data_IF_237855025165
#
_entry.id   IF_237855025165
#
_cell.length_a   1.000
_cell.length_b   1.000
_cell.length_c   1.000
_cell.angle_alpha   90.00
_cell.angle_beta   90.00
_cell.angle_gamma   90.00
#
_symmetry.space_group_name_H-M   'P 1'
#
loop_
_entity.id
_entity.type
_entity.pdbx_description
1 polymer ?
#
# COMPACT_ATOMS: atom_id res chain seq x y z
N UNK A 1 -26.02 -30.83 12.01
CA UNK A 1 -24.73 -32.05 12.22
C UNK A 1 -23.74 -31.52 12.81
N UNK A 2 -23.48 -31.44 13.83
CA UNK A 2 -22.33 -30.46 14.23
C UNK A 2 -20.93 -30.04 13.42
N UNK A 3 -20.39 -28.97 13.03
CA UNK A 3 -19.03 -28.62 13.22
C UNK A 3 -18.52 -27.45 13.98
N UNK A 4 -18.66 -28.23 15.41
CA UNK A 4 -17.63 -27.09 16.17
C UNK A 4 -16.18 -27.33 16.19
N UNK A 5 -15.84 -26.07 14.96
CA UNK A 5 -14.51 -25.86 14.25
C UNK A 5 -13.96 -25.46 15.90
N UNK A 6 -13.24 -26.45 16.34
CA UNK A 6 -12.07 -25.96 17.69
C UNK A 6 -11.36 -24.90 17.36
N UNK A 7 -11.67 -24.16 18.09
CA UNK A 7 -10.86 -22.59 18.30
C UNK A 7 -9.65 -23.26 19.03
N UNK A 8 -8.29 -24.05 18.37
CA UNK A 8 -7.28 -24.23 18.84
C UNK A 8 -6.47 -22.31 19.52
N UNK A 9 -6.40 -22.07 20.73
CA UNK A 9 -6.26 -21.24 21.08
C UNK A 9 -4.51 -21.57 20.48
N UNK A 10 -4.41 -20.25 19.98
CA UNK A 10 -2.66 -20.32 19.17
C UNK A 10 -2.15 -19.43 20.25
N UNK A 11 -1.10 -19.89 21.32
CA UNK A 11 0.12 -19.39 21.98
C UNK A 11 0.21 -18.28 21.82
N UNK A 12 0.34 -17.10 22.59
CA UNK A 12 -0.40 -15.68 22.08
C UNK A 12 1.34 -15.42 21.75
N UNK A 13 2.23 -15.77 22.62
CA UNK A 13 3.61 -16.43 22.11
C UNK A 13 4.21 -16.24 20.54
N UNK A 14 3.38 -17.60 19.66
CA UNK A 14 3.88 -17.63 18.37
C UNK A 14 3.81 -15.84 17.93
N UNK A 15 2.83 -15.63 17.85
CA UNK A 15 2.27 -14.07 17.40
C UNK A 15 3.34 -13.25 17.51
N UNK A 16 4.00 -13.00 18.71
CA UNK A 16 4.95 -12.31 19.30
C UNK A 16 6.50 -12.10 18.45
N UNK A 17 6.57 -13.67 18.79
CA UNK A 17 7.48 -14.18 18.15
C UNK A 17 7.79 -13.90 16.62
N UNK A 18 6.97 -14.53 15.83
CA UNK A 18 6.57 -14.07 14.20
C UNK A 18 6.62 -12.65 14.16
N UNK A 19 5.84 -11.38 14.92
CA UNK A 19 6.41 -9.90 14.71
C UNK A 19 7.57 -9.43 15.27
N UNK A 20 8.05 -10.26 16.45
CA UNK A 20 9.28 -9.95 16.54
C UNK A 20 10.46 -10.24 15.44
N UNK A 21 10.42 -11.53 14.63
CA UNK A 21 11.20 -12.00 13.88
C UNK A 21 10.92 -11.22 12.82
N UNK A 22 10.28 -10.62 12.16
CA UNK A 22 9.19 -9.30 10.96
C UNK A 22 9.78 -7.86 11.25
N UNK A 23 9.81 -7.64 12.57
CA UNK A 23 10.78 -6.41 12.93
C UNK A 23 12.27 -6.32 12.90
N UNK A 24 12.72 -7.36 13.63
CA UNK A 24 13.86 -8.10 12.84
C UNK A 24 14.72 -7.72 11.55
N UNK A 25 13.85 -8.38 10.85
CA UNK A 25 13.81 -8.80 9.63
C UNK A 25 13.94 -7.30 8.66
N UNK A 26 12.64 -7.23 9.11
CA UNK A 26 12.66 -5.30 8.17
C UNK A 26 13.65 -4.38 8.52
N UNK A 27 14.27 -4.54 10.12
CA UNK A 27 15.14 -3.41 10.45
C UNK A 27 16.58 -3.68 9.58
N UNK A 28 16.68 -4.77 9.91
CA UNK A 28 17.99 -5.65 8.84
C UNK A 28 18.32 -5.05 7.28
N UNK A 29 17.14 -5.44 6.76
CA UNK A 29 16.46 -4.58 5.29
C UNK A 29 16.60 -3.33 5.36
N UNK A 30 16.09 -3.05 6.36
CA UNK A 30 15.97 -1.13 6.28
C UNK A 30 17.76 -0.41 6.26
N UNK A 31 18.15 -1.30 7.15
CA UNK A 31 19.98 -1.30 7.22
C UNK A 31 20.96 -1.32 6.35
N UNK A 32 20.57 -2.68 5.52
CA UNK A 32 21.16 -3.00 4.18
C UNK A 32 20.76 -2.03 2.66
N UNK A 33 19.48 -1.41 2.78
CA UNK A 33 18.82 -0.24 2.29
C UNK A 33 19.99 0.37 2.75
N UNK A 34 20.13 1.23 3.24
CA UNK A 34 20.52 2.31 3.47
C UNK A 34 22.17 2.49 2.90
N UNK A 35 22.82 1.14 2.66
CA UNK A 35 24.43 1.17 2.38
C UNK A 35 24.10 0.20 0.71
N UNK A 36 23.22 -0.13 0.11
CA UNK A 36 23.14 -0.80 -0.61
C UNK A 36 22.77 0.54 -2.07
N UNK A 37 23.67 0.33 -2.89
CA UNK A 37 22.91 1.81 -4.01
C UNK A 37 24.60 1.93 -5.34
N UNK A 38 24.26 2.23 -6.05
CA UNK A 38 25.22 2.81 -7.04
C UNK A 38 26.57 3.68 -6.45
N UNK A 39 26.35 4.64 -5.32
CA UNK A 39 27.46 5.29 -4.81
C UNK A 39 27.68 4.24 -3.41
N UNK A 40 28.53 4.44 -3.60
CA UNK A 40 29.72 3.51 -2.44
C UNK A 40 29.17 4.33 -0.90
N UNK A 41 28.41 3.86 0.00
CA UNK A 41 28.65 4.65 1.15
C UNK A 41 29.61 3.66 2.52
N UNK A 42 30.84 4.33 2.93
CA UNK A 42 31.32 3.48 4.03
C UNK A 42 31.12 4.21 5.61
N UNK A 43 31.19 3.28 6.11
CA UNK A 43 30.42 3.51 7.44
C UNK A 43 31.50 4.41 8.46
N UNK A 44 33.11 4.54 7.32
CA UNK A 44 34.54 4.69 8.07
C UNK A 44 34.30 6.46 7.62
N UNK A 45 33.63 6.87 6.28
CA UNK A 45 33.37 7.95 5.81
C UNK A 45 32.29 9.07 6.60
N UNK A 46 31.53 8.09 6.90
CA UNK A 46 30.06 8.96 7.21
C UNK A 46 31.10 9.05 8.74
N UNK A 47 31.50 8.41 9.64
CA UNK A 47 31.97 9.01 10.91
C UNK A 47 33.21 9.80 10.77
N UNK A 48 33.58 10.00 9.93
CA UNK A 48 34.97 10.92 9.33
C UNK A 48 34.22 12.55 8.99
N UNK A 49 32.89 12.31 8.78
CA UNK A 49 31.94 13.62 8.53
C UNK A 49 32.05 14.05 6.76
N UNK A 50 32.28 12.66 5.67
CA UNK A 50 32.63 12.94 4.36
C UNK A 50 31.46 13.93 3.95
N UNK A 51 31.27 14.94 3.56
CA UNK A 51 30.02 15.78 3.16
C UNK A 51 29.52 15.40 1.97
N UNK A 52 30.06 14.67 1.12
CA UNK A 52 29.26 14.17 0.12
C UNK A 52 28.43 12.71 0.36
N UNK A 53 29.40 11.40 1.15
CA UNK A 53 28.50 10.40 1.71
C UNK A 53 27.43 11.01 2.58
N UNK A 54 27.52 12.05 3.62
CA UNK A 54 26.38 12.55 4.00
C UNK A 54 25.52 12.94 3.25
N UNK A 55 25.71 13.88 2.32
CA UNK A 55 24.36 14.38 1.70
C UNK A 55 24.21 13.27 0.84
N UNK A 56 24.42 12.19 0.19
CA UNK A 56 23.80 11.22 -0.58
C UNK A 56 23.29 10.43 0.86
N UNK A 57 23.29 10.16 1.57
CA UNK A 57 23.00 9.11 2.69
C UNK A 57 21.37 10.35 3.08
N UNK A 58 21.52 11.33 3.21
CA UNK A 58 19.98 11.89 3.99
C UNK A 58 19.45 12.51 2.87
N UNK A 59 20.19 12.87 1.48
CA UNK A 59 18.72 13.31 0.50
C UNK A 59 18.43 12.23 -0.55
N UNK A 60 19.38 10.90 -0.47
CA UNK A 60 18.99 9.91 -1.65
C UNK A 60 18.51 8.48 -0.61
N UNK A 61 19.10 7.92 0.38
CA UNK A 61 19.17 6.53 1.04
C UNK A 61 17.59 6.93 1.87
N UNK A 62 18.12 8.07 2.77
CA UNK A 62 17.14 7.80 4.03
C UNK A 62 15.45 8.24 3.41
N UNK A 63 15.05 9.11 2.22
CA UNK A 63 14.05 9.23 2.53
C UNK A 63 13.62 7.66 1.62
N UNK A 64 14.08 7.70 0.69
CA UNK A 64 13.71 6.42 0.03
C UNK A 64 13.28 5.11 0.75
N UNK A 65 14.66 4.60 1.53
CA UNK A 65 14.23 3.51 2.56
C UNK A 65 13.11 3.94 3.38
N UNK A 66 12.96 4.99 4.28
CA UNK A 66 12.13 5.38 5.12
C UNK A 66 10.28 5.24 4.48
N UNK A 67 10.29 5.56 2.84
CA UNK A 67 9.06 5.05 2.05
C UNK A 67 9.37 3.63 1.42
N UNK A 68 10.11 3.04 1.64
CA UNK A 68 10.02 1.43 1.12
C UNK A 68 9.90 0.89 2.37
N UNK A 69 9.83 1.65 3.95
CA UNK A 69 9.12 0.40 5.08
C UNK A 69 8.15 1.24 5.43
N UNK A 70 7.90 2.14 5.57
CA UNK A 70 6.56 2.93 6.22
C UNK A 70 5.61 2.66 5.05
N UNK A 71 6.07 3.07 3.21
CA UNK A 71 5.17 2.92 2.55
C UNK A 71 4.35 1.66 2.63
N UNK A 72 5.64 0.35 2.19
CA UNK A 72 5.33 -0.84 1.94
C UNK A 72 4.13 -1.35 3.33
N UNK A 73 4.81 -0.96 5.05
CA UNK A 73 3.75 -1.31 6.03
C UNK A 73 2.42 -0.66 5.79
N UNK A 74 2.50 0.55 5.09
CA UNK A 74 0.92 1.05 5.29
C UNK A 74 0.17 0.39 3.95
N UNK A 75 0.71 -0.11 3.33
CA UNK A 75 0.35 -0.72 1.59
C UNK A 75 -0.27 -2.19 2.69
N UNK A 76 0.86 -2.65 3.51
CA UNK A 76 0.68 -4.34 4.19
C UNK A 76 -0.78 -3.71 5.04
N UNK A 77 -1.19 -2.96 5.48
CA UNK A 77 -2.25 -2.36 7.30
C UNK A 77 -3.32 -2.50 6.09
N UNK A 78 -2.94 -1.25 5.20
CA UNK A 78 -4.45 -1.12 4.26
C UNK A 78 -5.00 -2.21 3.40
N UNK A 79 -4.06 -3.14 2.92
CA UNK A 79 -4.30 -4.44 2.63
C UNK A 79 -5.21 -5.16 3.21
N UNK A 80 -4.86 -5.62 4.43
CA UNK A 80 -5.34 -6.21 6.00
C UNK A 80 -6.92 -5.61 5.78
N UNK A 81 -6.88 -3.90 6.32
CA UNK A 81 -7.99 -3.64 6.48
C UNK A 81 -9.28 -3.68 5.16
N UNK A 82 -8.61 -3.62 4.19
CA UNK A 82 -9.36 -3.62 2.72
C UNK A 82 -10.18 -5.46 2.72
N UNK A 83 -9.27 -6.59 2.86
CA UNK A 83 -9.72 -7.46 2.85
C UNK A 83 -10.57 -8.30 3.97
N UNK A 84 -10.17 -7.25 5.12
CA UNK A 84 -11.53 -7.75 6.18
C UNK A 84 -12.82 -6.70 6.73
N UNK A 85 -12.92 -5.97 5.32
CA UNK A 85 -14.22 -5.23 5.50
C UNK A 85 -14.80 -5.44 4.60
N UNK A 86 -14.30 -6.05 3.24
CA UNK A 86 -14.55 -6.48 2.20
C UNK A 86 -15.33 -8.11 2.00
N UNK A 87 -14.63 -9.02 3.29
CA UNK A 87 -14.68 -10.06 3.74
C UNK A 87 -14.53 -10.68 2.46
N UNK A 88 -13.48 -10.59 1.51
CA UNK A 88 -12.88 -11.01 0.29
C UNK A 88 -11.42 -10.87 0.36
N UNK A 89 -10.33 -11.70 0.89
CA UNK A 89 -9.11 -12.42 0.35
C UNK A 89 -8.11 -11.44 -0.66
N UNK A 90 -8.82 -11.48 -1.74
CA UNK A 90 -8.25 -10.77 -3.25
C UNK A 90 -8.21 -9.19 -2.76
N UNK A 91 -9.61 -8.25 -2.08
CA UNK A 91 -10.07 -7.36 -2.07
C UNK A 91 -8.13 -6.27 -1.49
N UNK A 92 -8.22 -5.35 -2.67
CA UNK A 92 -6.96 -4.63 -2.62
C UNK A 92 -7.47 -2.90 -2.45
N UNK A 93 -6.26 -2.07 -2.11
CA UNK A 93 -7.23 -0.65 -2.32
C UNK A 93 -7.37 0.01 -3.94
N UNK A 94 -7.01 -0.55 -4.93
CA UNK A 94 -7.31 -0.60 -6.12
C UNK A 94 -8.64 -0.57 -6.65
N UNK A 95 -9.27 -1.80 -6.07
CA UNK A 95 -10.55 -1.99 -6.25
C UNK A 95 -11.51 -0.50 -6.17
N UNK A 96 -11.06 0.41 -5.15
CA UNK A 96 -12.02 1.39 -4.72
C UNK A 96 -11.39 2.50 -5.79
N UNK A 97 -10.43 2.18 -6.65
CA UNK A 97 -9.65 3.60 -7.64
C UNK A 97 -9.14 4.67 -7.51
N UNK A 98 -8.50 4.17 -6.21
CA UNK A 98 -7.07 4.50 -5.60
C UNK A 98 -5.69 4.57 -6.42
N UNK A 99 -5.54 4.05 -7.27
CA UNK A 99 -4.65 4.19 -8.15
C UNK A 99 -4.77 4.29 -9.35
N UNK A 100 -6.02 3.92 -9.96
CA UNK A 100 -6.70 5.20 -11.16
C UNK A 100 -6.34 6.79 -11.04
N UNK A 101 -7.15 7.31 -9.90
CA UNK A 101 -7.73 7.98 -9.37
C UNK A 101 -5.74 9.02 -8.99
N UNK A 102 -5.16 8.29 -8.63
CA UNK A 102 -3.51 9.09 -8.47
C UNK A 102 -2.52 9.05 -10.13
N UNK A 103 -3.13 7.94 -10.59
CA UNK A 103 -2.46 8.29 -12.01
C UNK A 103 -2.92 9.37 -12.94
N UNK A 104 -4.64 9.23 -13.11
CA UNK A 104 -5.00 10.28 -13.48
C UNK A 104 -4.62 11.91 -12.70
N UNK A 105 -4.99 11.75 -11.75
CA UNK A 105 -3.84 13.13 -11.31
C UNK A 105 -2.32 13.28 -11.02
N UNK A 106 -1.86 12.24 -11.20
CA UNK A 106 -0.24 12.46 -11.59
C UNK A 106 0.24 12.63 -13.13
N UNK A 107 -1.09 12.11 -14.20
CA UNK A 107 -0.56 12.97 -15.53
C UNK A 107 -1.11 14.18 -15.70
N UNK A 108 -2.24 14.57 -15.36
CA UNK A 108 -2.72 15.95 -14.88
C UNK A 108 -1.58 17.15 -14.39
N UNK A 109 -1.02 16.39 -13.65
CA UNK A 109 0.12 17.58 -12.70
C UNK A 109 1.76 17.22 -13.59
N UNK A 110 2.15 16.18 -14.34
CA UNK A 110 2.93 15.84 -15.78
C UNK A 110 2.50 17.32 -16.47
N UNK A 111 1.41 17.04 -17.38
CA UNK A 111 0.51 18.21 -18.22
C UNK A 111 1.00 19.68 -18.10
N UNK A 112 0.42 19.85 -17.08
CA UNK A 112 -0.22 21.28 -16.36
C UNK A 112 0.41 22.22 -15.38
N UNK A 113 1.18 21.16 -14.70
CA UNK A 113 2.04 21.73 -13.45
C UNK A 113 3.52 21.95 -13.64
N UNK A 114 3.92 22.00 -12.93
CA UNK A 114 5.98 21.80 -13.41
C UNK A 114 6.14 21.71 -11.30
N UNK A 115 7.13 20.56 -11.78
CA UNK A 115 8.06 20.32 -10.29
C UNK A 115 7.47 18.75 -9.55
N UNK A 116 8.52 18.26 -9.42
CA UNK A 116 7.93 16.89 -8.38
C UNK A 116 6.95 16.97 -7.61
N UNK A 117 7.00 17.87 -6.87
CA UNK A 117 6.24 18.30 -5.55
C UNK A 117 4.31 18.29 -6.31
N UNK A 118 4.28 19.12 -7.27
CA UNK A 118 3.39 19.34 -8.28
C UNK A 118 2.43 17.97 -8.57
N UNK A 119 3.26 17.54 -8.94
CA UNK A 119 2.82 16.04 -9.27
C UNK A 119 2.62 15.07 -8.39
N UNK A 120 3.19 15.21 -7.36
CA UNK A 120 2.88 14.33 -6.02
C UNK A 120 1.83 14.70 -5.38
N UNK A 121 0.96 16.36 -5.13
CA UNK A 121 0.28 16.61 -5.11
C UNK A 121 -0.82 16.65 -5.83
N UNK A 122 -1.07 16.36 -7.01
CA UNK A 122 -2.02 16.17 -8.09
C UNK A 122 -2.38 14.64 -8.08
N UNK A 123 -1.09 13.78 -8.05
CA UNK A 123 -1.95 12.44 -7.62
C UNK A 123 -2.43 12.04 -6.53
N UNK A 124 -1.97 12.67 -5.89
CA UNK A 124 -2.80 12.65 -4.09
C UNK A 124 -3.84 13.04 -4.39
N UNK A 125 -4.09 14.55 -4.60
CA UNK A 125 -5.55 14.99 -4.99
C UNK A 125 -6.91 14.12 -5.67
N UNK A 126 -5.78 13.57 -7.03
CA UNK A 126 -6.74 12.29 -8.16
C UNK A 126 -7.18 11.51 -7.32
N UNK A 127 -5.93 10.38 -6.46
CA UNK A 127 -6.54 9.18 -5.69
C UNK A 127 -7.43 9.91 -4.39
N UNK A 128 -7.67 10.94 -3.67
CA UNK A 128 -8.45 11.78 -3.14
C UNK A 128 -9.90 11.46 -3.70
N UNK A 129 -9.65 12.65 -4.64
CA UNK A 129 -11.11 12.38 -5.49
C UNK A 129 -11.81 11.00 -5.69
N UNK A 130 -11.03 10.43 -6.23
CA UNK A 130 -11.86 9.01 -6.60
C UNK A 130 -12.40 8.29 -6.03
N UNK A 131 -11.40 8.75 -4.72
CA UNK A 131 -12.33 7.13 -3.63
C UNK A 131 -13.57 8.16 -2.75
N UNK A 132 -13.46 9.66 -2.94
CA UNK A 132 -14.68 10.34 -2.14
C UNK A 132 -15.76 10.38 -2.84
N UNK A 133 -15.20 10.47 -4.64
CA UNK A 133 -16.37 9.99 -5.12
C UNK A 133 -16.88 8.26 -5.48
N UNK A 134 -16.56 7.41 -5.08
CA UNK A 134 -16.86 5.97 -4.98
C UNK A 134 -17.58 5.95 -3.61
N UNK A 135 -16.99 6.33 -2.61
CA UNK A 135 -18.23 6.35 -1.54
C UNK A 135 -19.29 6.90 -1.36
N UNK A 136 -19.13 8.42 -2.58
CA UNK A 136 -20.47 9.06 -2.38
C UNK A 136 -21.34 8.40 -3.29
N UNK A 137 -20.81 7.39 -4.08
CA UNK A 137 -21.77 6.86 -4.93
C UNK A 137 -22.16 5.90 -4.62
N UNK A 138 -21.25 5.05 -3.09
CA UNK A 138 -21.48 3.71 -2.74
C UNK A 138 -22.85 4.53 -1.62
N UNK A 139 -23.01 5.25 -0.95
CA UNK A 139 -23.83 6.01 0.19
C UNK A 139 -25.23 6.46 -0.29
N UNK A 140 -25.40 6.30 -1.70
CA UNK A 140 -27.00 6.59 -2.95
C UNK A 140 -27.97 4.79 -2.47
N UNK A 141 -26.51 3.66 -1.98
CA UNK A 141 -27.25 2.66 -1.46
C UNK A 141 -27.51 2.56 -0.53
N UNK A 142 -29.30 2.84 -0.05
CA UNK A 142 -29.68 2.97 1.43
C UNK A 142 -29.50 1.59 2.24
N UNK A 143 -29.32 0.25 1.22
CA UNK A 143 -29.04 -1.22 2.08
C UNK A 143 -27.79 -1.21 2.38
N UNK A 144 -26.44 -0.33 2.03
CA UNK A 144 -25.27 0.02 2.69
C UNK A 144 -24.47 -1.58 2.17
N UNK A 145 -25.23 -2.50 1.18
CA UNK A 145 -24.04 -3.84 1.12
C UNK A 145 -22.98 -3.12 0.40
N UNK A 146 -22.08 -4.11 1.09
CA UNK A 146 -20.66 -4.34 0.28
C UNK A 146 -20.19 -4.48 -0.83
N UNK A 147 -21.30 -5.06 -1.66
CA UNK A 147 -21.08 -5.24 -3.38
C UNK A 147 -21.54 -3.70 -3.88
N UNK A 148 -21.62 -2.83 -3.46
CA UNK A 148 -22.38 -1.46 -3.84
C UNK A 148 -20.85 -0.37 -3.93
N UNK A 149 -20.30 -0.74 -2.95
CA UNK A 149 -19.11 -0.01 -2.95
C UNK A 149 -17.87 -0.59 -3.79
N UNK A 150 -18.13 -2.44 -3.83
CA UNK A 150 -17.09 -1.95 -4.94
C UNK A 150 -17.75 -1.96 -6.17
N UNK A 151 -18.71 -1.74 -6.71
CA UNK A 151 -19.40 -1.56 -8.07
C UNK A 151 -19.28 0.26 -8.34
N UNK A 152 -18.87 0.58 -7.16
CA UNK A 152 -19.11 2.10 -7.55
C UNK A 152 -17.28 2.68 -7.77
N UNK A 153 -16.36 1.66 -6.84
CA UNK A 153 -15.20 1.46 -7.27
C UNK A 153 -14.81 1.38 -8.71
N UNK A 154 -15.49 0.08 -9.36
CA UNK A 154 -14.93 -0.18 -10.29
C UNK A 154 -15.61 0.77 -11.69
N UNK A 155 -16.70 1.39 -11.26
CA UNK A 155 -17.38 2.68 -12.15
C UNK A 155 -16.48 4.04 -11.78
N UNK A 156 -15.71 4.13 -10.79
CA UNK A 156 -14.81 5.51 -11.02
C UNK A 156 -13.37 5.30 -11.36
N UNK A 157 -12.80 3.87 -11.23
CA UNK A 157 -11.46 3.18 -11.61
C UNK A 157 -12.04 3.35 -13.48
N UNK A 158 -12.74 3.10 -14.12
CA UNK A 158 -12.86 3.06 -15.14
C UNK A 158 -13.03 4.70 -15.59
N UNK A 159 -13.82 5.34 -14.89
CA UNK A 159 -13.56 7.25 -15.14
C UNK A 159 -12.57 7.60 -15.11
N UNK A 160 -11.37 6.93 -14.15
CA UNK A 160 -10.09 7.61 -14.06
C UNK A 160 -9.40 7.22 -14.87
N UNK A 161 -9.71 5.67 -15.51
CA UNK A 161 -8.94 5.17 -16.42
C UNK A 161 -9.07 5.98 -18.02
N UNK A 162 -10.43 6.70 -18.11
CA UNK A 162 -10.71 7.00 -19.24
C UNK A 162 -9.88 8.56 -19.63
N UNK A 163 -10.38 9.21 -18.02
CA UNK A 163 -9.38 10.50 -18.05
C UNK A 163 -8.02 10.09 -18.49
N UNK A 164 -7.52 8.85 -17.61
CA UNK A 164 -5.80 9.20 -17.90
C UNK A 164 -5.50 8.97 -19.41
N UNK A 165 -6.47 8.32 -20.05
CA UNK A 165 -6.12 7.89 -21.44
C UNK A 165 -6.72 9.30 -22.20
N UNK A 166 -7.37 10.21 -22.42
CA UNK A 166 -7.29 11.51 -22.84
C UNK A 166 -6.47 12.09 -22.87
N UNK A 167 -5.55 12.39 -21.36
CA UNK A 167 -4.43 13.09 -20.63
C UNK A 167 -3.04 12.55 -21.62
N UNK A 168 -3.30 11.53 -21.64
CA UNK A 168 -1.56 10.45 -22.85
C UNK A 168 -2.46 10.71 -24.01
N UNK A 169 -3.30 11.33 -24.94
CA UNK A 169 -3.77 11.55 -25.93
C UNK A 169 -2.73 12.65 -26.30
N UNK A 170 -3.00 13.62 -25.30
CA UNK A 170 -2.70 15.28 -25.63
C UNK A 170 -1.31 15.45 -25.09
N UNK A 171 -0.40 14.55 -24.47
CA UNK A 171 1.13 14.45 -24.16
C UNK A 171 2.20 14.43 -25.12
N UNK A 172 3.00 15.28 -25.01
CA UNK A 172 3.88 15.64 -26.06
C UNK A 172 4.78 13.70 -25.65
N UNK A 173 4.97 12.90 -26.77
CA UNK A 173 5.34 11.71 -27.28
C UNK A 173 6.41 11.15 -26.62
N UNK A 174 7.66 12.47 -26.67
CA UNK A 174 9.29 12.26 -26.42
C UNK A 174 8.76 12.43 -24.80
N UNK A 175 8.60 13.33 -24.57
CA UNK A 175 8.81 13.88 -23.23
C UNK A 175 7.64 13.42 -22.20
N UNK A 176 6.60 14.19 -21.93
CA UNK A 176 5.09 13.63 -21.36
C UNK A 176 4.71 12.63 -21.22
N UNK A 177 4.60 11.83 -22.21
CA UNK A 177 3.83 10.39 -22.24
C UNK A 177 5.27 9.55 -21.78
N UNK A 178 5.81 9.70 -21.95
CA UNK A 178 7.34 8.77 -21.34
C UNK A 178 7.37 8.89 -19.84
N UNK A 179 6.74 10.53 -19.54
CA UNK A 179 7.18 10.77 -17.89
C UNK A 179 5.90 10.40 -17.30
N UNK A 180 4.58 10.23 -17.52
CA UNK A 180 3.80 9.47 -17.54
C UNK A 180 3.51 7.90 -17.35
N UNK A 181 4.40 7.06 -18.32
CA UNK A 181 4.29 5.76 -18.14
C UNK A 181 5.39 5.22 -17.01
N UNK A 182 6.86 5.87 -17.13
CA UNK A 182 7.85 5.90 -15.97
C UNK A 182 6.62 5.90 -14.72
N UNK A 183 6.07 6.93 -14.14
CA UNK A 183 5.39 7.43 -13.18
C UNK A 183 4.46 5.95 -13.00
N UNK A 184 3.52 5.81 -13.49
CA UNK A 184 2.75 4.55 -13.36
C UNK A 184 3.15 3.46 -13.31
N UNK A 185 4.66 2.90 -13.54
CA UNK A 185 5.32 2.29 -13.51
C UNK A 185 5.64 1.79 -11.78
N UNK A 186 5.59 3.05 -10.73
CA UNK A 186 5.78 2.54 -10.06
C UNK A 186 7.98 2.52 -9.15
N UNK A 187 7.70 3.41 -9.09
CA UNK A 187 9.46 3.77 -8.36
C UNK A 187 9.58 4.46 -7.28
N UNK A 188 10.83 3.95 -6.40
CA UNK A 188 11.56 4.84 -5.40
C UNK A 188 12.51 5.53 -5.56
N UNK A 189 12.56 5.68 -6.69
CA UNK A 189 13.52 6.63 -7.54
C UNK A 189 13.15 8.11 -7.76
N UNK A 190 14.38 8.66 -7.02
CA UNK A 190 13.75 10.36 -6.98
C UNK A 190 13.10 11.10 -5.89
N UNK A 191 12.55 10.29 -5.05
CA UNK A 191 12.27 10.74 -3.61
C UNK A 191 13.59 11.12 -2.96
N UNK A 192 13.54 12.50 -2.22
CA UNK A 192 14.26 13.08 -1.52
C UNK A 192 13.64 13.25 -0.36
N UNK A 193 14.32 12.96 0.45
CA UNK A 193 14.42 13.35 2.12
C UNK A 193 13.21 15.01 2.71
N UNK A 194 13.51 15.62 1.44
CA UNK A 194 13.32 17.25 1.72
C UNK A 194 11.51 17.17 1.55
N UNK A 195 11.00 15.94 1.01
CA UNK A 195 9.30 16.76 0.25
C UNK A 195 8.88 15.09 0.86
N UNK A 196 8.90 14.73 1.32
CA UNK A 196 8.64 13.40 1.85
C UNK A 196 7.80 13.52 3.13
N UNK A 197 7.98 14.81 3.66
CA UNK A 197 7.72 15.07 5.45
C UNK A 197 6.45 14.80 5.82
N UNK A 198 5.59 15.61 5.05
CA UNK A 198 4.36 15.82 4.97
C UNK A 198 3.03 14.32 4.61
N UNK A 199 3.86 14.16 3.91
CA UNK A 199 2.99 12.87 3.56
C UNK A 199 3.03 11.72 4.16
N UNK A 200 4.42 10.99 4.86
CA UNK A 200 4.94 9.92 5.78
C UNK A 200 3.99 10.48 7.59
N UNK A 201 4.13 11.98 7.33
CA UNK A 201 3.44 12.03 8.89
C UNK A 201 1.69 11.78 8.36
N UNK A 202 0.74 12.44 7.64
CA UNK A 202 -0.26 11.83 7.20
C UNK A 202 -0.50 10.25 7.32
N UNK A 203 0.29 9.53 6.75
CA UNK A 203 0.35 8.41 6.44
C UNK A 203 0.47 7.45 8.37
N UNK A 204 0.92 8.15 8.77
CA UNK A 204 1.51 7.61 10.35
C UNK A 204 0.39 8.09 11.15
N UNK A 205 -0.22 8.82 11.22
CA UNK A 205 -1.47 9.33 11.41
C UNK A 205 -2.57 8.68 10.77
N UNK A 206 -2.97 7.96 10.22
CA UNK A 206 -3.76 7.40 9.11
C UNK A 206 -3.68 5.74 9.91
N UNK A 207 -1.86 5.43 9.76
CA UNK A 207 -1.66 4.07 10.52
C UNK A 207 -2.11 4.45 12.04
N UNK A 208 -1.73 4.85 12.67
CA UNK A 208 -2.52 5.51 13.93
C UNK A 208 -3.85 5.35 14.06
N UNK A 209 -4.76 5.95 13.66
CA UNK A 209 -6.24 5.65 13.69
C UNK A 209 -6.47 4.10 13.08
N UNK A 210 -6.03 3.57 12.17
CA UNK A 210 -5.97 1.97 11.98
C UNK A 210 -6.09 1.23 12.96
N UNK A 211 -4.90 1.52 13.90
CA UNK A 211 -4.25 0.65 14.99
C UNK A 211 -5.77 0.98 16.09
N UNK A 212 -5.95 2.13 16.39
CA UNK A 212 -6.73 2.51 17.17
C UNK A 212 -8.12 2.13 16.73
N UNK A 213 -8.78 1.35 15.76
CA UNK A 213 -10.08 1.31 15.31
C UNK A 213 -9.82 -0.45 14.89
N UNK A 214 -8.45 -1.08 15.62
CA UNK A 214 -8.23 -2.16 14.78
C UNK A 214 -9.42 -3.30 15.50
N UNK A 215 -10.36 -3.11 16.40
CA UNK A 215 -11.11 -3.63 17.73
C UNK A 215 -12.81 -3.39 16.42
N UNK A 216 -12.91 -2.63 15.97
CA UNK A 216 -13.96 -2.09 14.85
C UNK A 216 -13.41 -2.45 13.85
N UNK A 217 -12.55 -2.63 13.40
CA UNK A 217 -11.92 -3.36 11.80
C UNK A 217 -12.61 -4.96 12.25
N UNK A 218 -12.07 -5.58 13.16
CA UNK A 218 -12.44 -6.79 13.62
C UNK A 218 -13.41 -7.08 13.44
N UNK A 219 -14.88 -6.25 14.02
CA UNK A 219 -16.25 -6.72 14.18
C UNK A 219 -16.90 -6.03 12.81
N UNK A 220 -16.04 -5.53 11.99
CA UNK A 220 -16.89 -5.51 10.48
C UNK A 220 -16.73 -6.74 9.53
N UNK A 221 -15.53 -7.93 10.04
CA UNK A 221 -15.57 -9.47 9.39
C UNK A 221 -16.66 -9.70 9.98
N UNK A 222 -17.74 -9.64 10.94
CA UNK A 222 -18.93 -10.16 11.41
C UNK A 222 -19.87 -9.96 10.26
N UNK A 223 -21.04 -11.01 10.40
CA UNK A 223 -22.54 -10.50 9.38
C UNK A 223 -22.64 -9.32 10.27
N UNK A 224 -23.58 -8.01 9.09
CA UNK A 224 -24.04 -6.54 9.86
C UNK A 224 -24.81 -7.01 10.66
N UNK A 225 -25.45 -7.93 11.08
CA UNK A 225 -26.66 -7.82 11.78
C UNK A 225 -25.86 -8.60 12.99
N UNK A 226 -24.83 -9.08 12.99
CA UNK A 226 -24.25 -9.47 14.43
C UNK A 226 -23.33 -8.10 14.76
N UNK A 227 -22.79 -7.30 13.71
CA UNK A 227 -21.67 -5.97 14.43
C UNK A 227 -22.95 -4.80 14.80
N UNK A 228 -24.33 -4.96 14.46
CA UNK A 228 -25.03 -4.05 15.19
C UNK A 228 -26.00 -4.25 16.14
N UNK A 229 -25.94 -5.44 16.53
CA UNK A 229 -26.23 -6.43 17.77
C UNK A 229 -25.26 -5.79 18.62
N UNK A 230 -23.97 -5.32 18.37
CA UNK A 230 -22.90 -5.18 19.29
C UNK A 230 -22.88 -3.16 19.46
N UNK A 231 -23.67 -3.25 19.22
CA UNK A 231 -24.03 -1.33 18.86
C UNK A 231 -22.70 -0.48 18.02
N UNK A 232 -22.60 -1.78 16.60
CA UNK A 232 -21.29 -0.66 15.90
C UNK A 232 -22.54 0.12 14.97
N UNK A 233 -21.91 1.25 14.78
CA UNK A 233 -22.24 2.00 13.89
C UNK A 233 -21.81 1.56 12.48
N UNK A 234 -22.03 0.28 11.66
CA UNK A 234 -21.58 -0.16 10.48
C UNK A 234 -21.29 0.57 9.56
N UNK A 235 -22.18 1.44 9.36
CA UNK A 235 -21.89 2.19 7.60
C UNK A 235 -20.81 3.40 8.27
N UNK A 236 -21.34 3.97 9.33
CA UNK A 236 -19.89 5.07 9.85
C UNK A 236 -18.90 4.90 9.65
N UNK A 237 -18.57 3.34 10.16
CA UNK A 237 -17.45 2.90 11.58
C UNK A 237 -16.34 2.37 9.52
N UNK A 238 -17.41 1.70 8.41
CA UNK A 238 -16.55 1.23 7.70
C UNK A 238 -16.02 2.57 6.93
N UNK A 239 -17.05 3.75 6.39
CA UNK A 239 -16.21 4.82 5.83
C UNK A 239 -15.60 5.24 6.61
N UNK A 240 -14.85 5.68 7.79
CA UNK A 240 -13.63 6.39 8.62
C UNK A 240 -12.68 5.67 8.17
N UNK A 241 -12.78 3.80 8.20
CA UNK A 241 -11.88 3.06 8.42
C UNK A 241 -11.21 3.15 7.00
N UNK A 242 -12.33 2.95 6.08
CA UNK A 242 -12.35 2.61 4.26
C UNK A 242 -11.14 4.25 4.60
N UNK A 243 -11.73 5.23 4.35
CA UNK A 243 -11.13 6.44 4.45
C UNK A 243 -9.88 6.41 4.99
N UNK A 244 -9.56 6.08 6.36
CA UNK A 244 -8.21 6.10 6.73
C UNK A 244 -7.18 5.31 6.12
N UNK A 245 -7.74 3.81 5.59
CA UNK A 245 -6.63 3.32 4.60
C UNK A 245 -6.36 3.71 3.58
N UNK A 246 -7.20 4.39 2.69
CA UNK A 246 -7.07 4.71 1.74
C UNK A 246 -6.31 5.97 1.21
N UNK A 247 -6.26 6.86 2.57
CA UNK A 247 -5.32 7.93 2.62
C UNK A 247 -3.86 7.78 3.23
N UNK A 248 -3.81 6.32 4.14
CA UNK A 248 -2.66 5.98 3.99
C UNK A 248 -1.93 5.88 2.59
N UNK A 249 -2.64 5.07 1.59
CA UNK A 249 -2.01 4.65 0.30
C UNK A 249 -2.26 5.52 -0.45
N UNK A 250 -2.93 6.69 -0.29
CA UNK A 250 -2.88 8.26 -1.54
C UNK A 250 -1.41 8.57 -1.19
N UNK A 251 -0.91 8.72 0.47
CA UNK A 251 0.05 9.33 0.13
C UNK A 251 1.35 8.29 0.14
N UNK A 252 1.53 6.84 -0.13
CA UNK A 252 2.60 6.67 -0.66
C UNK A 252 2.18 6.19 -2.10
N UNK A 253 1.06 5.89 -2.70
CA UNK A 253 0.84 6.32 -3.90
C UNK A 253 1.65 7.69 -4.80
N UNK A 254 1.38 8.82 -4.17
CA UNK A 254 1.33 9.92 -4.55
C UNK A 254 3.00 10.07 -4.45
N UNK A 255 3.81 9.34 -3.55
CA UNK A 255 4.91 9.32 -3.98
C UNK A 255 6.06 8.74 -4.14
N UNK A 256 5.53 7.15 -4.72
CA UNK A 256 6.12 6.51 -5.55
C UNK A 256 5.61 5.73 -6.68
N UNK A 257 4.35 6.35 -7.21
CA UNK A 257 3.68 5.98 -8.06
C UNK A 257 2.88 4.65 -8.08
N UNK A 258 2.42 3.92 -8.64
CA UNK A 258 1.69 2.50 -8.72
C UNK A 258 2.66 1.59 -7.72
N UNK A 259 2.30 0.77 -6.62
CA UNK A 259 2.63 -0.34 -6.12
C UNK A 259 2.21 -1.10 -6.00
N UNK A 260 1.72 -2.15 -7.18
CA UNK A 260 1.04 -3.72 -6.86
C UNK A 260 1.28 -4.55 -5.89
N UNK A 261 0.59 -5.78 -6.18
CA UNK A 261 0.56 -6.98 -4.97
C UNK A 261 0.59 -6.16 -4.01
N UNK A 262 1.58 -5.45 -3.22
CA UNK A 262 2.17 -5.53 -1.88
C UNK A 262 1.04 -6.14 -0.77
N UNK A 263 -0.07 -4.88 -0.75
CA UNK A 263 -1.40 -4.98 -0.37
C UNK A 263 -2.18 -5.89 -0.24
N UNK A 264 -1.87 -7.00 -0.85
CA UNK A 264 -2.54 -7.92 -1.52
C UNK A 264 -1.99 -9.27 -0.41
N UNK A 265 -0.62 -9.23 -0.70
CA UNK A 265 0.01 -10.07 -0.26
C UNK A 265 0.69 -10.31 1.24
N UNK A 266 1.35 -8.98 0.97
CA UNK A 266 1.30 -8.98 2.66
C UNK A 266 0.32 -9.49 3.98
N UNK A 267 -1.00 -8.91 3.94
CA UNK A 267 -1.82 -9.64 5.04
C UNK A 267 -2.23 -10.94 4.53
N UNK A 268 -2.41 -11.71 3.48
CA UNK A 268 -2.46 -12.74 3.03
C UNK A 268 -1.63 -13.44 3.29
N UNK A 269 -0.27 -13.42 3.63
CA UNK A 269 0.95 -13.86 4.60
C UNK A 269 0.86 -13.94 5.47
N UNK A 270 0.52 -13.09 6.16
CA UNK A 270 0.48 -12.79 7.95
C UNK A 270 -0.73 -14.00 8.01
N UNK A 271 -1.67 -13.82 7.61
CA UNK A 271 -3.22 -14.68 7.12
C UNK A 271 -2.86 -16.15 7.84
N UNK A 272 -1.93 -16.54 6.83
CA UNK A 272 -1.51 -17.58 6.54
C UNK A 272 -0.34 -18.85 7.58
N UNK A 273 0.33 -17.42 8.33
CA UNK A 273 1.25 -17.64 8.95
C UNK A 273 0.69 -17.60 10.48
N UNK A 274 -0.62 -16.64 10.77
CA UNK A 274 -1.41 -16.84 12.05
C UNK A 274 -2.40 -17.78 12.01
N UNK A 275 -3.00 -17.91 10.95
CA UNK A 275 -4.57 -18.42 11.13
C UNK A 275 -5.76 -17.69 11.69
N UNK A 276 -5.80 -16.68 11.95
CA UNK A 276 -6.51 -15.85 12.14
C UNK A 276 -6.69 -14.36 12.62
N UNK A 277 -7.61 -13.55 12.36
CA UNK A 277 -7.82 -12.38 12.12
C UNK A 277 -8.08 -11.75 13.66
N UNK A 278 -6.50 -10.58 13.56
CA UNK A 278 -6.50 -10.08 14.53
C UNK A 278 -5.70 -8.81 14.61
N UNK A 279 -5.27 -7.95 15.70
CA UNK A 279 -4.18 -6.66 15.56
C UNK A 279 -3.11 -7.27 15.26
N UNK A 280 -2.53 -8.27 16.17
CA UNK A 280 -1.07 -9.38 15.44
C UNK A 280 -0.87 -9.88 14.11
N UNK A 281 -2.18 -9.73 13.28
CA UNK A 281 -2.20 -10.21 11.85
C UNK A 281 -1.85 -8.97 11.07
N UNK A 282 -2.79 -7.99 11.54
CA UNK A 282 -3.25 -6.80 10.67
C UNK A 282 -1.14 -6.11 11.32
N UNK A 283 -0.71 -6.09 11.94
CA UNK A 283 0.81 -5.83 12.06
C UNK A 283 1.93 -6.58 11.37
N UNK A 284 1.97 -7.95 11.82
CA UNK A 284 2.58 -8.53 10.72
C UNK A 284 2.29 -7.75 9.05
N UNK A 285 1.23 -8.04 9.09
CA UNK A 285 0.69 -7.81 7.31
C UNK A 285 1.37 -6.36 6.99
N UNK A 286 1.71 -5.49 7.88
CA UNK A 286 2.25 -4.49 7.70
C UNK A 286 3.67 -4.33 8.06
N UNK A 287 4.40 -5.27 8.67
CA UNK A 287 5.59 -5.53 8.74
C UNK A 287 6.06 -6.52 7.30
N UNK A 288 5.33 -7.34 6.69
CA UNK A 288 5.79 -8.13 5.78
C UNK A 288 5.50 -7.38 4.43
N UNK A 289 4.90 -6.25 4.52
CA UNK A 289 4.56 -4.62 3.15
C UNK A 289 5.91 -4.67 3.55
N UNK A 290 6.29 -4.08 4.63
CA UNK A 290 7.59 -3.00 4.60
C UNK A 290 8.61 -4.18 4.51
N UNK A 291 8.58 -5.32 4.26
CA UNK A 291 9.86 -5.95 3.85
C UNK A 291 9.58 -6.74 2.25
N UNK A 292 8.23 -6.58 1.90
CA UNK A 292 8.09 -6.97 0.45
C UNK A 292 8.79 -5.58 -0.17
N UNK A 293 8.28 -4.30 -0.19
CA UNK A 293 8.68 -3.13 -0.58
C UNK A 293 10.16 -3.34 -0.82
N UNK A 294 10.44 -2.90 0.41
CA UNK A 294 12.32 -2.77 0.62
C UNK A 294 12.90 -3.55 0.09
N UNK A 295 12.18 -4.92 0.21
CA UNK A 295 13.65 -5.75 -0.87
C UNK A 295 13.20 -6.03 -1.81
N UNK A 296 11.94 -5.52 -2.39
CA UNK A 296 11.50 -5.27 -4.38
C UNK A 296 12.63 -3.79 -4.43
N UNK A 297 12.71 -2.90 -3.56
CA UNK A 297 13.63 -1.34 -4.05
C UNK A 297 15.23 -1.87 -4.07
N UNK A 298 15.99 -3.03 -3.12
CA UNK A 298 16.82 -3.32 -3.01
C UNK A 298 17.28 -3.53 -4.15
N UNK A 299 16.19 -5.00 -5.12
CA UNK A 299 16.31 -5.55 -6.44
C UNK A 299 16.29 -4.43 -7.27
N UNK A 300 15.16 -3.44 -7.77
CA UNK A 300 15.06 -2.55 -8.37
C UNK A 300 16.87 -2.00 -8.64
N UNK A 301 17.11 -1.27 -8.14
CA UNK A 301 18.21 -0.78 -7.87
C UNK A 301 19.60 -1.51 -8.12
N UNK A 302 19.44 -2.80 -8.12
CA UNK A 302 20.79 -3.36 -7.69
C UNK A 302 20.93 -4.35 -9.31
N UNK A 303 19.38 -4.64 -9.61
CA UNK A 303 19.60 -5.81 -10.76
C UNK A 303 19.79 -5.16 -11.65
N UNK A 304 19.96 -4.32 -12.52
CA UNK A 304 20.96 -3.77 -13.38
C UNK A 304 21.59 -2.31 -13.58
N UNK A 305 21.90 -1.89 -14.82
CA UNK A 305 22.59 -0.68 -14.76
C UNK A 305 22.03 0.58 -14.51
N UNK A 306 20.85 0.99 -15.28
CA UNK A 306 19.79 1.45 -14.53
C UNK A 306 18.86 0.85 -13.76
N UNK A 307 18.11 2.15 -13.04
CA UNK A 307 17.51 1.53 -12.07
C UNK A 307 15.64 0.99 -12.48
N UNK A 308 15.27 -0.11 -12.49
CA UNK A 308 14.27 -0.90 -12.50
C UNK A 308 12.89 0.13 -11.90
N UNK A 309 12.04 0.34 -12.11
CA UNK A 309 10.52 0.35 -11.64
C UNK A 309 10.42 -0.79 -10.51
N UNK A 310 9.67 -0.64 -9.61
CA UNK A 310 9.74 -1.55 -8.57
C UNK A 310 8.70 -2.49 -8.24
N UNK A 311 7.48 -1.85 -9.23
CA UNK A 311 5.87 -2.78 -9.51
C UNK A 311 7.29 -4.20 -10.29
N UNK A 312 8.07 -3.93 -10.84
CA UNK A 312 8.63 -5.43 -11.49
C UNK A 312 8.73 -6.15 -10.57
N UNK A 313 9.44 -6.05 -9.62
CA UNK A 313 9.67 -6.87 -8.46
C UNK A 313 8.45 -7.89 -7.92
N UNK A 314 7.68 -6.92 -7.49
CA UNK A 314 6.64 -6.53 -6.45
C UNK A 314 5.51 -7.97 -7.24
N UNK A 315 4.77 -7.27 -8.91
CA UNK A 315 4.63 -8.48 -9.80
C UNK A 315 5.22 -9.42 -10.10
N UNK A 316 6.24 -10.04 -10.07
CA UNK A 316 7.28 -11.26 -10.27
C UNK A 316 6.87 -12.16 -8.99
N UNK A 317 6.57 -11.44 -7.60
CA UNK A 317 6.47 -12.22 -6.98
C UNK A 317 5.12 -12.17 -6.75
N UNK A 318 3.86 -11.32 -7.11
CA UNK A 318 2.79 -11.55 -7.05
C UNK A 318 1.88 -12.23 -7.71
N UNK A 319 2.40 -12.07 -9.21
CA UNK A 319 1.63 -13.32 -9.79
C UNK A 319 1.24 -14.87 -9.62
N UNK A 320 3.33 -15.16 -9.35
CA UNK A 320 2.79 -16.88 -8.95
C UNK A 320 2.57 -17.03 -7.61
N UNK A 321 2.43 -16.35 -7.10
CA UNK A 321 1.42 -16.45 -5.76
C UNK A 321 0.40 -16.65 -5.49
N UNK A 322 -0.44 -15.62 -6.69
CA UNK A 322 -1.75 -15.66 -6.81
C UNK A 322 -1.89 -16.77 -7.44
N UNK A 323 -1.23 -17.57 -8.81
CA UNK A 323 -0.93 -19.00 -9.33
C UNK A 323 -1.23 -19.69 -8.10
N UNK A 324 -0.37 -20.15 -7.55
CA UNK A 324 -0.16 -21.11 -5.75
C UNK A 324 -1.44 -20.90 -5.30
N UNK A 325 -2.26 -19.93 -5.17
CA UNK A 325 -3.33 -19.99 -4.40
C UNK A 325 -4.81 -20.62 -4.86
N UNK A 326 -4.43 -20.00 -6.23
CA UNK A 326 -5.61 -20.94 -7.48
C UNK A 326 -5.57 -22.81 -6.88
N UNK A 327 -4.01 -22.91 -7.33
CA UNK A 327 -3.93 -24.31 -7.16
C UNK A 327 -4.56 -25.07 -6.24
N UNK A 328 -4.13 -24.22 -4.96
CA UNK A 328 -4.28 -24.83 -3.79
C UNK A 328 -5.52 -24.82 -3.49
N UNK A 329 -6.26 -24.15 -3.79
CA UNK A 329 -7.51 -23.56 -3.32
C UNK A 329 -8.51 -24.81 -3.74
N UNK A 330 -8.37 -25.08 -5.20
CA UNK A 330 -8.54 -26.26 -5.82
C UNK A 330 -8.83 -27.67 -5.31
N UNK A 331 -7.30 -27.95 -4.61
CA UNK A 331 -7.45 -29.07 -3.95
C UNK A 331 -8.19 -29.11 -2.28
N UNK A 332 -8.62 -28.68 -2.10
CA UNK A 332 -9.16 -28.21 -0.96
C UNK A 332 -10.74 -28.47 -0.88
N UNK A 333 -11.28 -27.76 -2.70
CA UNK A 333 -12.98 -27.86 -2.69
C UNK A 333 -13.33 -29.46 -3.28
#
# INVERSE_FOLDING_TARGET
MNSTKHFTAFPMGKTKMLCAAGAALLAALAVFSLFTGKYPLTFEGMLRGDAMQLRVFWTLRAGRTAVGVLGGFALGVAGYVYQTVFRNPLASPDVIGVSSGASAGAAAGILFLSGAAAVTFSAFAGALAAVCLALALSALDRAGRNSTIVLAGIAVHSLAQTVLMCLKLTADPERELASIEYWIMGSLNGISGYSIGGNLLLCLFCLAALFLLHRQILLLSAEEGEARMLGVPVGRMRLLILLAATLAVACVVSLSGLISFVGLLAPHGARLLLKRDSAGTMLLGGLLGGILLTGADILARSAAATELPVSIFTSLLGAPFLIYLIIRGRQRA
#
